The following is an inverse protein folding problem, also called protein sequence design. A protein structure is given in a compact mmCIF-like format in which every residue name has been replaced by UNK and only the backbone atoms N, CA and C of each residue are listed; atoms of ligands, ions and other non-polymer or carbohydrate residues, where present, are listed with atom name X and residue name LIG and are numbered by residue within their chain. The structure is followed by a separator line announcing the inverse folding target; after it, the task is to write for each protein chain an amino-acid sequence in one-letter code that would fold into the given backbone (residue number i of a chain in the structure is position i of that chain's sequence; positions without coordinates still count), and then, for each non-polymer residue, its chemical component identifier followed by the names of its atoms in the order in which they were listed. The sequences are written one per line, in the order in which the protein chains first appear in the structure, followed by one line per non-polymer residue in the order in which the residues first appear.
data_IF_334741109281
#
_entry.id   IF_334741109281
#
_cell.length_a   1.000
_cell.length_b   1.000
_cell.length_c   1.000
_cell.angle_alpha   90.00
_cell.angle_beta   90.00
_cell.angle_gamma   90.00
#
_symmetry.space_group_name_H-M   'P 1'
#
loop_
_entity.id
_entity.type
_entity.pdbx_description
1 polymer ?
#
# COMPACT_ATOMS: atom_id res chain seq x y z
N UNK A 1 -3.39 -3.33 21.11
CA UNK A 1 -2.30 -3.89 20.16
C UNK A 1 -1.71 -4.57 20.67
N UNK A 2 -1.17 -5.76 20.57
CA UNK A 2 -0.41 -7.02 20.92
C UNK A 2 0.85 -6.48 19.85
N UNK A 3 2.00 -6.02 20.49
CA UNK A 3 2.94 -5.53 19.43
C UNK A 3 3.70 -6.74 19.03
N UNK A 4 3.66 -8.38 19.79
CA UNK A 4 4.01 -9.60 19.36
C UNK A 4 3.79 -10.05 18.05
N UNK A 5 2.02 -9.66 17.67
CA UNK A 5 1.49 -10.37 16.33
C UNK A 5 2.11 -9.24 15.38
N UNK A 6 2.26 -8.10 15.84
CA UNK A 6 2.56 -6.89 14.91
C UNK A 6 4.02 -7.04 14.33
N UNK A 7 4.93 -7.55 15.54
CA UNK A 7 6.43 -7.91 15.28
C UNK A 7 6.42 -9.21 14.33
N UNK A 8 6.00 -9.99 14.51
CA UNK A 8 5.76 -11.77 13.67
C UNK A 8 4.88 -11.03 12.19
N UNK A 9 4.11 -10.33 11.88
CA UNK A 9 3.78 -10.07 10.72
C UNK A 9 4.53 -9.45 10.09
N UNK A 10 5.23 -8.16 10.80
CA UNK A 10 6.62 -7.49 9.99
C UNK A 10 7.24 -8.38 9.33
N UNK A 11 7.81 -9.22 10.76
CA UNK A 11 9.33 -9.95 10.24
C UNK A 11 9.26 -10.80 8.98
N UNK A 12 7.97 -11.42 9.14
CA UNK A 12 7.50 -12.26 7.87
C UNK A 12 7.22 -11.90 6.60
N UNK A 13 6.79 -10.35 6.50
CA UNK A 13 7.48 -9.71 5.38
C UNK A 13 8.36 -9.31 4.96
N UNK A 14 8.83 -8.82 5.46
CA UNK A 14 10.50 -8.47 5.41
C UNK A 14 11.79 -10.10 5.56
N UNK A 15 11.34 -11.22 6.02
CA UNK A 15 11.87 -12.30 5.73
C UNK A 15 11.43 -13.18 4.51
N UNK A 16 10.66 -12.46 3.66
CA UNK A 16 9.87 -12.93 2.88
C UNK A 16 10.18 -12.14 1.14
N UNK A 17 10.36 -12.84 0.22
CA UNK A 17 10.31 -11.79 -1.09
C UNK A 17 9.44 -11.01 -1.41
N UNK A 18 8.04 -11.28 -0.96
CA UNK A 18 6.86 -10.47 -1.24
C UNK A 18 6.91 -9.24 -0.81
N UNK A 19 7.14 -9.22 0.57
CA UNK A 19 7.40 -7.41 1.12
C UNK A 19 8.32 -6.46 0.09
N UNK A 20 9.40 -6.93 -0.32
CA UNK A 20 10.25 -6.23 -1.04
C UNK A 20 9.71 -5.97 -2.55
N UNK A 21 9.42 -6.91 -3.09
CA UNK A 21 8.56 -7.56 -4.44
C UNK A 21 7.51 -6.06 -4.93
N UNK A 22 6.69 -6.08 -3.55
CA UNK A 22 5.40 -5.16 -3.94
C UNK A 22 6.12 -3.30 -3.64
N UNK A 23 7.09 -3.33 -2.56
CA UNK A 23 7.43 -1.59 -2.80
C UNK A 23 8.50 -1.38 -4.16
N UNK A 24 9.59 -2.62 -4.40
CA UNK A 24 10.12 -2.36 -5.86
C UNK A 24 9.26 -1.84 -6.79
N UNK A 25 8.27 -2.87 -7.23
CA UNK A 25 6.91 -3.21 -8.36
C UNK A 25 6.82 -1.49 -8.24
N UNK A 26 5.92 -1.07 -7.15
CA UNK A 26 5.55 0.16 -6.49
C UNK A 26 6.47 1.63 -6.97
N UNK A 27 7.62 1.60 -6.61
CA UNK A 27 8.68 2.50 -7.05
C UNK A 27 9.51 2.38 -8.41
N UNK A 28 8.98 1.29 -8.80
CA UNK A 28 9.48 1.02 -10.35
C UNK A 28 8.29 1.72 -11.10
N UNK A 29 7.44 1.00 -10.94
CA UNK A 29 6.20 1.70 -11.90
C UNK A 29 5.68 2.99 -11.53
N UNK A 30 5.47 3.56 -10.25
CA UNK A 30 5.57 5.25 -9.72
C UNK A 30 6.71 5.56 -10.58
N UNK A 31 8.14 5.30 -10.93
CA UNK A 31 8.95 6.24 -11.00
C UNK A 31 9.19 6.34 -12.67
N UNK A 32 9.06 5.37 -13.12
CA UNK A 32 8.93 5.48 -14.36
C UNK A 32 7.65 6.25 -14.98
N UNK A 33 6.95 6.10 -14.88
CA UNK A 33 5.51 6.94 -15.00
C UNK A 33 5.88 8.51 -15.24
N UNK A 34 6.36 8.76 -14.18
CA UNK A 34 6.71 10.16 -13.07
C UNK A 34 7.74 10.65 -14.00
N UNK A 35 8.84 10.11 -14.43
CA UNK A 35 9.77 10.47 -15.06
C UNK A 35 10.17 10.03 -16.71
N UNK A 36 10.01 8.91 -16.76
CA UNK A 36 10.46 8.19 -18.25
C UNK A 36 9.70 8.38 -19.37
N UNK A 37 8.13 7.41 -19.01
CA UNK A 37 7.83 8.27 -20.34
C UNK A 37 6.70 9.30 -20.78
N UNK A 38 7.22 9.80 -21.81
CA UNK A 38 7.53 11.05 -22.33
C UNK A 38 6.29 11.91 -22.75
N UNK A 39 5.06 11.03 -22.74
CA UNK A 39 3.98 11.89 -22.51
C UNK A 39 3.10 12.21 -21.32
N UNK A 40 3.54 11.16 -19.90
CA UNK A 40 3.31 11.64 -18.95
C UNK A 40 4.33 12.33 -17.77
N UNK A 41 5.98 12.44 -18.56
CA UNK A 41 6.67 12.94 -17.85
C UNK A 41 6.65 14.19 -17.42
N UNK A 42 7.07 14.60 -15.90
CA UNK A 42 6.63 15.75 -15.24
C UNK A 42 7.86 16.83 -16.14
N UNK A 43 9.22 16.03 -16.81
CA UNK A 43 9.93 16.88 -17.05
C UNK A 43 9.26 17.60 -18.61
N UNK A 44 8.39 17.19 -19.20
CA UNK A 44 8.20 17.23 -20.26
C UNK A 44 6.76 18.55 -20.14
N UNK A 45 6.38 18.73 -18.82
CA UNK A 45 4.88 19.08 -18.21
C UNK A 45 5.04 20.47 -18.79
N UNK A 46 6.12 21.33 -18.66
CA UNK A 46 6.87 22.47 -18.23
C UNK A 46 6.41 23.22 -17.04
N UNK A 47 6.10 22.38 -16.40
CA UNK A 47 6.19 23.05 -14.69
C UNK A 47 6.09 22.07 -13.69
N UNK A 48 6.10 22.53 -12.44
CA UNK A 48 6.63 21.77 -11.39
C UNK A 48 5.01 21.24 -10.61
N UNK A 49 4.75 19.71 -10.91
CA UNK A 49 3.87 19.28 -9.92
C UNK A 49 3.73 17.74 -9.74
N UNK A 50 3.52 17.41 -9.43
CA UNK A 50 3.13 15.65 -8.99
C UNK A 50 1.73 15.16 -8.97
N UNK A 51 1.01 15.48 -9.64
CA UNK A 51 -0.23 14.93 -9.92
C UNK A 51 -0.70 13.57 -10.89
N UNK A 52 0.46 13.60 -12.11
CA UNK A 52 0.78 12.39 -12.48
C UNK A 52 1.29 11.22 -11.56
N UNK A 53 1.83 11.29 -10.29
CA UNK A 53 2.50 10.27 -9.34
C UNK A 53 0.82 9.60 -8.81
N UNK A 54 0.04 11.41 -8.26
CA UNK A 54 -1.03 11.24 -7.52
C UNK A 54 -2.21 10.29 -8.38
N UNK A 55 -2.08 10.19 -9.66
CA UNK A 55 -3.50 9.79 -10.42
C UNK A 55 -2.42 8.27 -10.66
N UNK A 56 -1.24 7.39 -10.21
CA UNK A 56 -1.18 6.07 -10.49
C UNK A 56 -0.87 5.53 -9.50
N UNK A 57 -0.40 6.10 -8.46
CA UNK A 57 -0.56 5.72 -7.24
C UNK A 57 -1.48 5.11 -6.86
N UNK A 58 -2.72 5.65 -6.75
CA UNK A 58 -3.98 4.86 -6.41
C UNK A 58 -4.43 3.88 -6.86
N UNK A 59 -3.73 3.51 -8.36
CA UNK A 59 -4.70 2.71 -9.50
C UNK A 59 -3.44 1.35 -9.27
N UNK A 60 -2.13 1.79 -9.17
CA UNK A 60 -1.38 0.75 -8.05
C UNK A 60 -1.55 -0.13 -6.71
N UNK A 61 -2.47 1.09 -6.27
CA UNK A 61 -2.74 0.18 -4.74
C UNK A 61 -3.76 -0.43 -4.99
N UNK A 62 -4.58 -0.58 -5.38
CA UNK A 62 -5.90 -1.71 -5.91
C UNK A 62 -5.37 -3.44 -6.16
N UNK A 63 -4.00 -3.05 -6.90
CA UNK A 63 -2.80 -4.54 -7.26
C UNK A 63 -2.35 -4.73 -5.83
N UNK A 64 -1.52 -3.80 -5.37
CA UNK A 64 -0.44 -3.97 -4.58
C UNK A 64 -0.66 -4.40 -3.11
N UNK A 65 -1.97 -4.06 -2.54
CA UNK A 65 -2.66 -3.85 -1.13
C UNK A 65 -3.00 -5.09 -1.01
N UNK A 66 -4.20 -5.68 -2.11
CA UNK A 66 -4.55 -7.08 -1.87
C UNK A 66 -3.28 -8.64 -1.94
N UNK A 67 -2.25 -7.72 -2.95
CA UNK A 67 -1.27 -8.99 -2.95
C UNK A 67 -0.79 -8.72 -1.55
N UNK A 68 -0.47 -7.74 -0.87
CA UNK A 68 0.25 -7.86 0.58
C UNK A 68 -0.79 -8.40 1.72
N UNK A 69 -1.76 -8.50 1.69
CA UNK A 69 -3.26 -8.90 2.51
C UNK A 69 -3.32 -9.90 2.58
N UNK A 70 -3.34 -10.26 1.03
CA UNK A 70 -4.24 -11.94 0.67
C UNK A 70 -3.80 -12.72 1.37
N UNK A 71 -2.54 -12.87 2.31
CA UNK A 71 -2.19 -13.67 3.06
C UNK A 71 -2.43 -13.48 4.56
N UNK A 72 -2.48 -12.67 4.92
CA UNK A 72 -2.89 -12.58 6.14
C UNK A 72 -3.40 -13.25 7.44
N UNK A 73 -4.66 -13.92 6.59
CA UNK A 73 -5.41 -14.71 7.19
C UNK A 73 -5.18 -16.05 6.47
N UNK A 74 -6.01 -15.99 5.18
CA UNK A 74 -5.85 -16.97 4.59
C UNK A 74 -4.52 -18.28 4.71
N UNK A 75 -3.53 -17.85 4.44
CA UNK A 75 -2.56 -18.70 4.71
C UNK A 75 -2.58 -19.28 6.30
N UNK A 76 -2.61 -18.33 7.31
CA UNK A 76 -2.96 -19.31 8.50
C UNK A 76 -4.03 -20.17 8.35
N UNK A 77 -5.35 -20.24 7.66
CA UNK A 77 -6.42 -21.05 7.42
C UNK A 77 -6.10 -22.31 6.41
N UNK A 78 -5.17 -22.05 5.41
CA UNK A 78 -4.55 -22.97 4.68
C UNK A 78 -3.50 -23.79 5.45
N UNK A 79 -2.99 -23.66 6.28
CA UNK A 79 -1.60 -24.35 7.06
C UNK A 79 -2.59 -24.79 8.27
N UNK A 80 -3.48 -24.68 8.80
CA UNK A 80 -4.22 -24.69 10.10
C UNK A 80 -3.59 -23.91 11.62
N UNK A 81 -2.82 -23.47 11.06
CA UNK A 81 -2.06 -22.15 12.04
C UNK A 81 -3.35 -21.50 12.72
N UNK A 82 -4.42 -21.03 12.65
CA UNK A 82 -5.23 -20.27 13.28
C UNK A 82 -5.92 -20.50 14.30
N UNK A 83 -5.91 -22.24 14.46
CA UNK A 83 -6.58 -22.72 15.71
C UNK A 83 -5.31 -22.82 16.76
N UNK A 84 -4.02 -22.52 16.53
CA UNK A 84 -3.12 -22.17 17.37
C UNK A 84 -3.03 -20.59 17.97
N UNK A 85 -3.44 -19.64 16.88
CA UNK A 85 -3.56 -18.70 17.48
C UNK A 85 -4.54 -18.21 17.92
N UNK A 86 -5.82 -19.20 18.12
CA UNK A 86 -7.10 -19.13 19.17
C UNK A 86 -6.69 -19.81 20.33
N UNK A 87 -5.72 -20.50 20.70
CA UNK A 87 -5.33 -21.56 22.29
C UNK A 87 -4.76 -20.21 22.68
N UNK A 88 -4.04 -19.17 22.39
CA UNK A 88 -3.51 -17.67 23.27
C UNK A 88 -4.32 -17.44 23.95
N UNK A 89 -3.90 -16.79 24.79
CA UNK A 89 -4.81 -15.22 25.06
C UNK A 89 -4.89 -14.18 24.58
N UNK A 90 -4.84 -13.72 23.46
CA UNK A 90 -5.22 -13.24 23.09
C UNK A 90 -6.47 -12.57 22.40
N UNK A 91 -6.79 -11.44 22.52
CA UNK A 91 -8.29 -10.92 21.84
C UNK A 91 -8.62 -10.98 20.58
N UNK A 92 -9.07 -11.14 19.93
CA UNK A 92 -9.79 -10.93 18.39
C UNK A 92 -8.84 -10.12 17.92
N UNK A 93 -10.12 -8.48 18.33
CA UNK A 93 -9.52 -7.46 18.34
C UNK A 93 -7.62 -6.99 17.93
N UNK A 94 -7.40 -7.63 18.88
CA UNK A 94 -5.82 -7.51 19.16
C UNK A 94 -5.39 -8.44 17.04
N UNK A 95 -5.38 -9.59 17.47
CA UNK A 95 -4.80 -10.00 16.19
C UNK A 95 -5.21 -9.59 14.99
N UNK A 96 -6.54 -8.90 14.63
CA UNK A 96 -6.64 -8.06 13.60
C UNK A 96 -6.22 -6.78 13.16
N UNK A 97 -5.93 -5.92 14.51
CA UNK A 97 -5.28 -4.50 14.37
C UNK A 97 -3.57 -4.76 14.37
N UNK A 98 -2.88 -6.01 15.09
CA UNK A 98 -1.16 -6.19 14.85
C UNK A 98 -1.56 -6.53 13.10
N UNK A 99 -2.21 -7.49 12.39
CA UNK A 99 -2.00 -7.76 11.00
C UNK A 99 -2.41 -6.64 10.57
N UNK A 100 -3.88 -5.49 11.05
CA UNK A 100 -3.86 -4.38 10.19
C UNK A 100 -2.53 -3.31 10.32
N UNK A 101 -1.82 -3.25 11.11
CA UNK A 101 -1.02 -2.30 11.26
C UNK A 101 0.31 -2.82 10.88
N UNK A 102 0.57 -3.69 10.19
CA UNK A 102 1.60 -4.58 9.76
C UNK A 102 1.64 -4.37 8.46
N UNK A 103 0.59 -4.78 7.87
CA UNK A 103 -0.11 -4.47 5.91
C UNK A 103 0.08 -2.73 5.92
N UNK A 104 -0.20 -1.81 7.34
CA UNK A 104 0.37 -0.46 6.47
C UNK A 104 1.53 0.43 6.77
N UNK A 105 2.42 -0.89 7.45
CA UNK A 105 3.74 -0.26 7.75
C UNK A 105 4.13 -0.79 6.36
N UNK A 106 4.37 -1.62 5.57
CA UNK A 106 4.44 -1.63 4.48
C UNK A 106 4.36 -0.86 3.97
N UNK A 107 3.01 -0.40 3.38
CA UNK A 107 2.43 0.93 2.48
C UNK A 107 3.10 2.10 3.06
N UNK A 108 3.57 2.51 4.12
CA UNK A 108 4.77 3.67 4.77
C UNK A 108 5.55 3.16 4.14
N UNK A 109 6.16 1.85 3.96
CA UNK A 109 7.61 1.96 3.49
C UNK A 109 8.02 2.03 2.02
N UNK A 110 6.40 1.96 1.31
CA UNK A 110 6.18 1.60 -0.08
C UNK A 110 6.50 3.49 -0.44
N UNK A 111 5.49 4.65 0.38
CA UNK A 111 5.64 5.84 0.04
C UNK A 111 6.66 6.65 0.57
N UNK A 112 7.40 6.15 1.39
CA UNK A 112 8.70 7.07 1.92
C UNK A 112 9.70 7.33 0.94
N UNK A 113 9.90 6.68 0.24
CA UNK A 113 11.26 6.52 -1.00
C UNK A 113 10.19 7.89 -1.77
N UNK A 114 9.26 7.29 -2.21
CA UNK A 114 8.64 8.33 -3.13
C UNK A 114 8.51 10.28 -3.00
N UNK A 115 8.47 10.13 -1.43
CA UNK A 115 9.13 11.55 -0.98
C UNK A 115 10.58 12.20 -1.66
N UNK A 116 11.57 11.71 -2.01
CA UNK A 116 12.68 11.43 -3.20
C UNK A 116 11.99 12.25 -4.55
N UNK A 117 10.87 12.50 -4.50
CA UNK A 117 10.40 12.64 -6.19
C UNK A 117 9.51 14.35 -5.70
N UNK A 118 9.32 14.43 -4.23
CA UNK A 118 9.10 15.66 -4.08
C UNK A 118 10.05 16.47 -3.96
N UNK A 119 11.37 16.41 -3.40
CA UNK A 119 12.27 16.65 -3.65
C UNK A 119 12.78 17.07 -4.85
N UNK A 120 13.24 16.45 -5.78
CA UNK A 120 13.81 16.37 -7.51
C UNK A 120 13.07 17.57 -7.84
N UNK A 121 11.74 17.06 -7.63
CA UNK A 121 10.77 17.92 -8.42
C UNK A 121 10.60 19.70 -8.25
N UNK A 122 10.96 19.46 -6.44
CA UNK A 122 11.21 20.96 -5.82
C UNK A 122 12.48 21.71 -6.20
N UNK A 123 13.48 20.53 -7.14
CA UNK A 123 14.93 20.90 -7.29
C UNK A 123 15.39 21.60 -8.92
N UNK A 124 14.33 20.83 -9.50
CA UNK A 124 14.18 21.09 -10.89
C UNK A 124 12.92 22.43 -11.74
N UNK A 125 12.34 23.04 -10.61
CA UNK A 125 11.58 24.08 -10.84
C UNK A 125 12.31 24.64 -11.12
N UNK A 126 12.09 26.12 -11.87
CA UNK A 126 12.29 27.26 -12.56
C UNK A 126 12.92 28.18 -11.72
N UNK A 127 11.64 28.31 -11.10
CA UNK A 127 11.43 29.45 -9.35
C UNK A 127 10.86 28.68 -8.37
N UNK A 128 12.31 28.94 -7.50
CA UNK A 128 11.91 28.76 -6.29
C UNK A 128 10.94 29.03 -5.34
N UNK A 129 10.14 27.94 -4.90
CA UNK A 129 8.28 28.02 -4.45
C UNK A 129 7.51 27.77 -5.02
N UNK A 130 7.64 27.25 -6.54
CA UNK A 130 6.46 27.56 -7.01
C UNK A 130 5.09 26.38 -7.29
N UNK A 131 5.94 25.53 -6.09
CA UNK A 131 5.37 24.21 -5.43
C UNK A 131 4.17 24.56 -5.09
N UNK A 132 3.09 23.70 -4.96
CA UNK A 132 2.10 23.84 -4.02
C UNK A 132 2.20 22.89 -2.91
N UNK A 133 2.98 23.14 -1.97
CA UNK A 133 3.54 22.14 -1.19
C UNK A 133 2.27 21.46 -0.15
N UNK A 134 1.27 22.26 -0.04
CA UNK A 134 0.23 22.52 0.75
C UNK A 134 -1.21 21.23 -0.03
N UNK A 135 -0.87 21.33 -1.20
CA UNK A 135 -1.81 20.22 -2.21
C UNK A 135 -0.93 18.95 -2.50
N UNK A 136 0.69 19.29 -2.11
CA UNK A 136 1.34 17.62 -2.79
C UNK A 136 1.09 17.34 -1.12
N UNK A 137 0.86 17.46 0.04
CA UNK A 137 1.25 17.36 1.49
C UNK A 137 -0.37 16.37 1.63
N UNK A 138 -1.19 17.29 1.35
CA UNK A 138 -3.09 16.73 1.51
C UNK A 138 -3.00 15.83 0.77
N UNK A 139 -2.59 15.58 -0.85
CA UNK A 139 -2.32 14.27 -1.75
C UNK A 139 -1.92 13.03 -1.48
N UNK A 140 -0.84 13.21 -0.49
CA UNK A 140 0.50 12.01 0.68
C UNK A 140 -1.17 11.83 1.88
N UNK A 141 -1.08 12.48 2.38
CA UNK A 141 -2.43 11.98 3.28
C UNK A 141 -3.83 11.71 2.63
N UNK A 142 -4.03 11.94 1.71
CA UNK A 142 -5.71 11.12 1.00
C UNK A 142 -4.59 9.86 0.41
N UNK A 143 -3.78 10.18 0.06
CA UNK A 143 -3.38 8.61 -0.50
C UNK A 143 -3.16 7.69 0.55
N UNK A 144 -2.52 7.86 1.74
CA UNK A 144 -2.38 7.00 2.86
C UNK A 144 -3.62 6.80 3.37
N UNK A 145 -4.94 7.43 3.60
CA UNK A 145 -6.22 6.98 4.03
C UNK A 145 -6.41 6.14 3.04
N UNK A 146 -6.48 6.21 2.08
CA UNK A 146 -7.07 5.56 0.58
C UNK A 146 -6.51 4.01 0.97
N UNK A 147 -5.31 4.34 0.99
CA UNK A 147 -4.17 2.67 1.22
C UNK A 147 -4.61 2.00 2.51
N UNK A 148 -4.95 2.75 3.55
CA UNK A 148 -5.28 2.37 4.69
C UNK A 148 -7.14 1.60 4.53
N UNK A 149 -7.73 2.19 3.78
CA UNK A 149 -9.24 1.58 3.41
C UNK A 149 -8.98 0.48 2.56
N UNK A 150 -8.08 0.10 1.35
CA UNK A 150 -7.72 -1.04 1.19
C UNK A 150 -7.04 -1.94 1.43
N UNK A 151 -6.52 -1.37 2.53
CA UNK A 151 -5.87 -2.45 3.60
C UNK A 151 -7.07 -3.67 4.14
N UNK A 152 -7.46 -2.02 5.00
CA UNK A 152 -9.00 -3.03 5.91
C UNK A 152 -10.11 -4.10 4.78
N UNK A 153 -10.17 -3.78 3.32
CA UNK A 153 -11.03 -4.44 2.59
C UNK A 153 -10.29 -5.51 2.06
N UNK A 154 -8.47 -5.33 1.94
CA UNK A 154 -8.10 -6.59 1.86
C UNK A 154 -7.85 -8.02 3.15
N UNK A 155 -7.61 -7.46 4.50
CA UNK A 155 -8.20 -7.96 5.84
C UNK A 155 -9.11 -8.98 5.83
N UNK A 156 -10.28 -7.86 5.18
CA UNK A 156 -12.05 -8.76 5.43
C UNK A 156 -11.74 -10.12 3.98
N UNK A 157 -11.01 -9.83 2.78
CA UNK A 157 -11.11 -10.50 1.92
C UNK A 157 -10.55 -11.76 2.82
N UNK A 158 -9.34 -11.65 2.85
CA UNK A 158 -8.51 -12.72 3.64
C UNK A 158 -9.15 -13.23 4.74
N UNK A 159 -9.90 -13.20 5.56
CA UNK A 159 -10.63 -13.62 6.20
C UNK A 159 -11.71 -14.60 6.12
N UNK A 160 -12.43 -14.29 4.83
CA UNK A 160 -13.33 -15.42 4.44
C UNK A 160 -13.20 -16.53 3.57
N UNK A 161 -11.47 -16.09 2.87
CA UNK A 161 -11.47 -17.37 2.50
C UNK A 161 -9.67 -17.97 2.68
N UNK A 162 -9.78 -19.26 2.62
CA UNK A 162 -8.46 -19.80 2.94
C UNK A 162 -7.53 -19.80 1.57
N UNK A 163 -8.20 -19.69 0.63
CA UNK A 163 -7.59 -19.62 -0.83
C UNK A 163 -7.05 -18.29 -0.91
N UNK A 164 -5.56 -17.70 -1.32
CA UNK A 164 -5.26 -16.64 -1.57
C UNK A 164 -5.26 -16.10 -2.51
N UNK A 165 -5.71 -16.85 -3.67
CA UNK A 165 -6.28 -15.96 -4.41
C UNK A 165 -7.19 -15.51 -5.14
N UNK A 166 -8.19 -16.59 -4.19
CA UNK A 166 -9.46 -15.48 -3.94
C UNK A 166 -9.99 -14.83 -3.26
N UNK A 167 -9.02 -14.58 -2.31
CA UNK A 167 -8.98 -13.58 -1.35
C UNK A 167 -7.86 -12.44 -2.11
N UNK A 168 -7.45 -12.68 -2.67
CA UNK A 168 -6.37 -11.41 -3.87
C UNK A 168 -7.80 -10.54 -4.63
N UNK A 169 -8.47 -11.73 -5.41
CA UNK A 169 -9.76 -11.54 -6.64
C UNK A 169 -10.71 -10.85 -5.72
N UNK A 170 -10.73 -11.27 -4.40
CA UNK A 170 -12.34 -10.30 -4.06
C UNK A 170 -11.80 -9.27 -3.28
N UNK A 171 -10.44 -9.07 -2.76
CA UNK A 171 -9.97 -7.56 -2.09
C UNK A 171 -9.61 -6.73 -3.56
N UNK A 172 -9.24 -7.20 -4.41
CA UNK A 172 -9.30 -6.21 -5.58
C UNK A 172 -10.23 -6.10 -6.37
N UNK A 173 -11.51 -6.74 -7.02
CA UNK A 173 -12.89 -6.04 -7.16
C UNK A 173 -13.19 -5.20 -6.15
N UNK A 174 -13.48 -5.90 -5.18
CA UNK A 174 -13.64 -4.80 -3.65
C UNK A 174 -13.33 -3.26 -3.94
N UNK A 175 -11.99 -2.97 -3.89
CA UNK A 175 -10.63 -2.03 -3.81
C UNK A 175 -11.26 -1.14 -4.78
N UNK A 176 -11.48 -2.06 -6.00
CA UNK A 176 -12.19 -1.29 -7.34
C UNK A 176 -13.35 -0.41 -7.04
N UNK A 177 -14.32 -1.30 -7.20
CA UNK A 177 -15.52 -1.29 -6.66
C UNK A 177 -15.79 0.37 -5.87
N UNK A 178 -15.27 0.21 -4.64
CA UNK A 178 -15.02 1.17 -3.49
C UNK A 178 -14.19 2.65 -4.18
N UNK A 179 -13.31 2.54 -4.78
CA UNK A 179 -12.54 3.44 -5.88
C UNK A 179 -13.51 3.94 -6.52
N UNK A 180 -14.12 3.44 -7.97
CA UNK A 180 -14.24 4.31 -8.90
C UNK A 180 -16.34 4.04 -8.52
N UNK A 181 -16.90 3.36 -7.82
CA UNK A 181 -18.15 3.89 -7.50
C UNK A 181 -18.96 4.57 -7.10
N UNK A 182 -18.02 5.19 -6.34
CA UNK A 182 -17.99 6.54 -5.33
C UNK A 182 -17.32 7.49 -5.56
#
# INVERSE_FOLDING_TARGET
MNLTIYKKEINQFFSSLVGYIVIVVFLIFTGLYTFVFSESSILNAGFANLDIYFQIAPFLFLFLIPAITMRLFSEEYNKGTIELLSTKPLTENSIVLGKYFAALTLVIFSLLPTLVYFYTVSKLGATEGNLDVGGITGSYIGLFLLAASFVAIGIFSSAITSNQILSFLVAAILSFLFYYGF
#
